data_IF_330398406771
#
_entry.id   IF_330398406771
#
_cell.length_a   1.000
_cell.length_b   1.000
_cell.length_c   1.000
_cell.angle_alpha   90.00
_cell.angle_beta   90.00
_cell.angle_gamma   90.00
#
_symmetry.space_group_name_H-M   'P 1'
#
loop_
_entity.id
_entity.type
_entity.pdbx_description
1 polymer ?
#
# COMPACT_ATOMS: atom_id res chain seq x y z
N UNK A 1 -36.06 8.60 -33.39
CA UNK A 1 -35.02 8.88 -33.37
C UNK A 1 -34.16 10.46 -33.28
N UNK A 2 -33.77 10.22 -32.27
CA UNK A 2 -33.00 11.74 -31.14
C UNK A 2 -31.61 11.63 -31.97
N UNK A 3 -31.28 12.70 -32.50
CA UNK A 3 -29.99 13.64 -33.41
C UNK A 3 -28.96 13.39 -32.19
N UNK A 4 -27.63 12.12 -32.55
CA UNK A 4 -26.48 12.82 -32.08
C UNK A 4 -26.02 14.42 -32.22
N UNK A 5 -25.64 15.34 -31.10
CA UNK A 5 -25.17 16.43 -31.26
C UNK A 5 -23.79 15.78 -30.96
N UNK A 6 -23.23 16.26 -32.28
CA UNK A 6 -21.55 15.98 -32.41
C UNK A 6 -21.11 17.20 -31.64
N UNK A 7 -20.47 17.15 -30.64
CA UNK A 7 -20.11 18.87 -29.97
C UNK A 7 -18.48 19.10 -30.86
N UNK A 8 -18.49 20.53 -30.69
CA UNK A 8 -17.16 21.12 -31.61
C UNK A 8 -16.19 20.38 -31.36
N UNK A 9 -15.05 20.58 -32.34
CA UNK A 9 -13.77 19.99 -32.59
C UNK A 9 -12.98 21.10 -31.64
N UNK A 10 -12.56 20.68 -30.63
CA UNK A 10 -11.83 21.72 -29.72
C UNK A 10 -9.77 21.57 -30.19
N UNK A 11 -9.39 22.20 -31.34
CA UNK A 11 -8.42 22.13 -31.19
C UNK A 11 -6.96 22.04 -30.51
N UNK A 12 -7.19 22.45 -29.25
CA UNK A 12 -6.11 22.52 -27.94
C UNK A 12 -6.46 20.92 -27.65
N UNK A 13 -6.87 20.45 -27.71
CA UNK A 13 -6.60 18.54 -27.19
C UNK A 13 -5.52 17.95 -27.99
N UNK A 14 -5.50 18.32 -29.18
CA UNK A 14 -4.23 17.73 -29.64
C UNK A 14 -3.22 18.10 -29.47
N UNK A 15 -2.96 19.74 -29.18
CA UNK A 15 -1.77 20.72 -28.95
C UNK A 15 -1.46 20.40 -27.62
N UNK A 16 -2.34 20.19 -26.31
CA UNK A 16 -2.61 19.27 -25.03
C UNK A 16 -1.90 18.09 -25.00
N UNK A 17 -1.95 17.37 -26.11
CA UNK A 17 -1.94 16.02 -26.22
C UNK A 17 0.09 15.72 -27.03
N UNK A 18 0.25 16.59 -27.59
CA UNK A 18 1.95 16.84 -28.10
C UNK A 18 2.27 17.35 -27.14
N UNK A 19 2.17 17.86 -26.60
CA UNK A 19 2.59 18.77 -25.17
C UNK A 19 2.76 17.33 -24.07
N UNK A 20 1.88 17.26 -23.93
CA UNK A 20 2.11 16.07 -22.75
C UNK A 20 2.90 14.62 -23.39
N UNK A 21 2.93 14.63 -24.91
CA UNK A 21 3.80 13.60 -25.48
C UNK A 21 5.30 13.89 -25.07
N UNK A 22 5.71 15.33 -25.25
CA UNK A 22 6.68 16.05 -25.40
C UNK A 22 7.82 16.32 -24.04
N UNK A 23 6.57 15.64 -22.84
CA UNK A 23 6.55 15.87 -21.71
C UNK A 23 7.10 14.61 -20.93
N UNK A 24 6.51 13.70 -21.51
CA UNK A 24 6.42 12.36 -21.34
C UNK A 24 7.96 11.66 -21.66
N UNK A 25 8.03 12.04 -23.06
CA UNK A 25 9.33 11.75 -23.69
C UNK A 25 11.02 12.12 -22.90
N UNK A 26 10.73 13.46 -22.45
CA UNK A 26 11.77 14.25 -21.57
C UNK A 26 11.72 13.76 -20.11
N UNK A 27 10.85 13.41 -19.80
CA UNK A 27 10.85 12.68 -18.52
C UNK A 27 11.07 11.14 -18.51
N UNK A 28 10.86 10.48 -19.65
CA UNK A 28 11.82 9.11 -19.82
C UNK A 28 13.24 9.77 -19.96
N UNK A 29 13.76 10.09 -20.48
CA UNK A 29 15.38 10.69 -20.56
C UNK A 29 15.80 11.14 -19.26
N UNK A 30 14.98 11.90 -18.56
CA UNK A 30 15.49 12.08 -16.88
C UNK A 30 15.13 10.87 -15.90
N UNK A 31 14.38 9.84 -16.06
CA UNK A 31 14.24 8.67 -15.40
C UNK A 31 15.43 7.81 -15.94
N UNK A 32 16.53 7.95 -16.94
CA UNK A 32 17.45 7.30 -17.31
C UNK A 32 18.69 7.45 -16.61
N UNK A 33 18.77 8.55 -15.89
CA UNK A 33 20.24 9.53 -15.06
C UNK A 33 19.29 9.36 -13.67
N UNK A 34 18.26 8.75 -13.04
CA UNK A 34 18.38 8.59 -11.19
C UNK A 34 19.38 7.83 -10.80
N UNK A 35 20.01 7.08 -11.70
CA UNK A 35 21.39 6.47 -10.48
C UNK A 35 22.54 8.04 -10.50
N UNK A 36 22.31 8.45 -10.90
CA UNK A 36 23.05 10.23 -10.73
C UNK A 36 22.88 11.11 -9.38
N UNK A 37 20.87 10.50 -8.74
CA UNK A 37 20.55 11.07 -7.77
C UNK A 37 20.71 9.62 -6.89
N UNK A 38 21.20 8.36 -7.05
CA UNK A 38 21.34 7.76 -5.99
C UNK A 38 21.56 7.32 -5.10
N UNK A 39 23.08 8.24 -4.95
CA UNK A 39 23.55 8.84 -3.17
C UNK A 39 22.79 9.33 -2.77
N UNK A 40 22.08 10.75 -2.91
CA UNK A 40 21.39 11.58 -2.47
C UNK A 40 20.22 10.93 -1.81
N UNK A 41 19.52 9.49 -2.90
CA UNK A 41 18.00 8.49 -2.31
C UNK A 41 18.60 7.94 -1.68
N UNK A 42 19.86 6.92 -1.61
CA UNK A 42 20.24 6.66 -0.21
C UNK A 42 20.48 7.46 1.01
N UNK A 43 21.22 8.83 0.35
CA UNK A 43 21.37 9.25 2.26
C UNK A 43 19.71 9.07 2.41
N UNK A 44 19.03 9.82 1.90
CA UNK A 44 17.12 10.65 2.32
C UNK A 44 16.65 8.89 2.67
N UNK A 45 17.27 8.07 2.52
CA UNK A 45 16.32 6.75 2.86
C UNK A 45 17.32 6.58 4.29
N UNK A 46 18.00 6.66 4.23
CA UNK A 46 19.38 6.69 6.19
C UNK A 46 18.19 7.14 6.67
N UNK A 47 18.23 8.92 6.44
CA UNK A 47 17.76 9.55 7.11
C UNK A 47 16.69 9.17 8.00
N UNK A 48 15.53 8.88 6.88
CA UNK A 48 14.15 8.31 7.02
C UNK A 48 14.74 6.88 7.72
N UNK A 49 15.32 6.17 7.83
CA UNK A 49 15.39 5.37 8.86
C UNK A 49 15.72 5.57 10.03
N UNK A 50 16.77 6.46 10.44
CA UNK A 50 16.96 7.09 11.54
C UNK A 50 15.40 7.63 12.53
N UNK A 51 14.88 8.77 11.62
CA UNK A 51 13.70 9.16 11.64
C UNK A 51 12.73 8.18 12.64
N UNK A 52 12.78 7.07 11.74
CA UNK A 52 12.04 6.43 12.42
C UNK A 52 12.11 5.43 13.68
N UNK A 53 13.41 6.03 14.36
CA UNK A 53 14.24 5.37 14.94
C UNK A 53 15.04 3.56 14.66
N UNK A 54 14.96 3.42 13.50
CA UNK A 54 15.02 2.13 12.90
C UNK A 54 16.27 2.10 12.57
N UNK A 55 16.84 0.82 12.23
CA UNK A 55 19.01 0.53 12.21
C UNK A 55 18.50 0.37 10.35
N UNK A 56 18.97 0.83 9.83
CA UNK A 56 19.19 1.01 8.31
C UNK A 56 19.20 -0.64 7.87
N UNK A 57 18.28 -1.56 7.32
CA UNK A 57 18.47 -2.97 6.91
C UNK A 57 17.50 -2.14 5.46
N UNK A 58 18.38 -3.51 4.39
CA UNK A 58 17.93 -3.65 3.08
C UNK A 58 17.49 -4.57 2.62
N UNK A 59 16.49 -4.79 2.47
CA UNK A 59 15.57 -6.23 2.18
C UNK A 59 14.52 -5.92 0.84
N UNK A 60 14.34 -6.63 0.27
CA UNK A 60 13.92 -6.47 -1.42
C UNK A 60 12.24 -6.13 -0.66
N UNK A 61 11.92 -7.05 0.27
CA UNK A 61 10.49 -6.64 0.87
C UNK A 61 10.29 -5.28 1.72
N UNK A 62 11.04 -5.20 1.78
CA UNK A 62 11.14 -3.61 2.87
C UNK A 62 11.31 -2.59 1.63
N UNK A 63 11.85 -2.43 0.69
CA UNK A 63 11.96 -1.33 -0.71
C UNK A 63 10.89 -1.82 -1.23
N UNK A 64 9.82 -2.78 -1.47
CA UNK A 64 8.46 -2.67 -2.23
C UNK A 64 7.48 -1.94 -1.13
N UNK A 65 7.32 -1.28 0.25
CA UNK A 65 6.79 -0.57 1.03
C UNK A 65 6.54 0.90 -0.18
N UNK A 66 5.17 1.51 -0.18
CA UNK A 66 5.18 2.60 -0.88
C UNK A 66 4.99 3.76 -0.04
N UNK A 67 5.06 3.41 0.98
CA UNK A 67 5.05 4.56 2.39
C UNK A 67 6.18 4.59 3.56
N UNK A 68 6.31 5.45 4.23
CA UNK A 68 7.08 5.26 5.43
C UNK A 68 6.04 4.86 6.47
N UNK A 69 4.70 4.78 6.39
CA UNK A 69 3.76 4.22 7.53
C UNK A 69 3.88 2.39 7.30
N UNK A 70 3.49 2.12 6.11
CA UNK A 70 3.97 0.59 5.71
C UNK A 70 5.25 -0.07 6.07
N UNK A 71 6.25 0.94 5.86
CA UNK A 71 7.85 0.46 5.87
C UNK A 71 7.99 0.33 7.74
N UNK A 72 7.36 1.51 9.06
CA UNK A 72 7.32 1.69 9.93
C UNK A 72 6.53 0.05 10.10
N UNK A 73 5.43 -0.29 9.88
CA UNK A 73 4.84 -1.50 10.18
C UNK A 73 5.50 -2.47 10.16
N UNK A 74 5.90 -2.80 8.67
CA UNK A 74 7.25 -3.78 8.19
C UNK A 74 7.63 -3.95 9.47
N UNK A 75 8.83 -3.15 9.65
CA UNK A 75 9.90 -3.31 10.83
C UNK A 75 9.67 -3.41 12.27
N UNK A 76 8.43 -3.15 12.28
CA UNK A 76 7.86 -3.56 13.74
C UNK A 76 7.33 -5.36 13.57
N UNK A 77 6.91 -5.39 12.42
CA UNK A 77 6.42 -7.44 12.55
C UNK A 77 7.65 -8.22 11.91
N UNK A 78 8.54 -7.40 10.97
CA UNK A 78 9.53 -8.59 10.37
C UNK A 78 10.54 -9.37 11.45
N UNK A 79 11.06 -8.68 12.47
CA UNK A 79 11.31 -9.96 13.51
C UNK A 79 10.23 -11.57 13.58
N UNK A 80 9.03 -11.21 13.94
CA UNK A 80 7.79 -11.97 14.44
C UNK A 80 7.35 -12.96 13.13
N UNK A 81 7.59 -12.67 11.65
CA UNK A 81 6.83 -13.18 10.98
C UNK A 81 7.86 -12.99 9.32
N UNK A 82 9.18 -12.86 9.90
CA UNK A 82 10.14 -12.62 9.01
C UNK A 82 9.40 -13.51 7.59
N UNK A 83 9.83 -14.66 6.97
CA UNK A 83 9.45 -14.95 5.41
C UNK A 83 7.83 -15.06 5.19
N UNK A 84 7.00 -14.99 6.47
CA UNK A 84 5.87 -15.23 6.32
C UNK A 84 4.74 -13.60 6.11
N UNK A 85 5.47 -12.52 5.94
CA UNK A 85 5.56 -11.27 6.12
C UNK A 85 5.97 -10.50 4.65
N UNK A 86 4.78 -10.52 4.13
CA UNK A 86 4.62 -10.19 2.33
C UNK A 86 4.42 -8.81 2.16
N UNK A 87 5.06 -8.24 1.08
CA UNK A 87 4.87 -6.18 1.44
C UNK A 87 3.72 -6.33 -0.59
N UNK A 88 3.01 -5.70 -0.03
CA UNK A 88 2.52 -5.67 -1.26
C UNK A 88 1.57 -6.52 -2.56
N UNK A 89 0.97 -7.43 -1.56
CA UNK A 89 0.42 -8.64 -1.59
C UNK A 89 -0.81 -8.60 -2.23
N UNK A 90 -0.99 -9.91 -3.51
CA UNK A 90 -2.01 -9.46 -4.26
C UNK A 90 -2.81 -10.70 -4.30
N UNK A 91 -4.08 -10.52 -3.64
CA UNK A 91 -5.19 -10.94 -3.23
C UNK A 91 -6.77 -11.10 -4.03
N UNK A 92 -6.62 -12.21 -5.22
CA UNK A 92 -7.84 -12.16 -6.72
C UNK A 92 -7.06 -10.42 -7.07
N UNK A 93 -8.37 -9.43 -7.08
CA UNK A 93 -7.97 -8.05 -8.52
C UNK A 93 -7.29 -6.99 -7.28
N UNK A 94 -7.23 -7.51 -5.98
CA UNK A 94 -6.99 -6.43 -5.00
C UNK A 94 -5.45 -6.35 -4.65
N UNK A 95 -4.75 -5.52 -4.47
CA UNK A 95 -3.14 -5.32 -3.77
C UNK A 95 -3.08 -4.95 -2.49
N UNK A 96 -2.97 -5.82 -1.57
CA UNK A 96 -2.78 -5.19 0.13
C UNK A 96 -1.34 -4.53 0.23
N UNK A 97 -1.14 -3.82 1.63
CA UNK A 97 0.03 -2.94 1.43
C UNK A 97 1.16 -4.14 2.41
N UNK A 98 0.74 -4.99 3.40
CA UNK A 98 1.01 -5.86 3.91
C UNK A 98 0.40 -7.45 3.54
N UNK A 99 0.83 -8.49 3.88
CA UNK A 99 -0.11 -9.54 4.22
C UNK A 99 0.58 -10.48 4.94
N UNK A 100 0.38 -11.56 5.75
CA UNK A 100 0.60 -12.82 6.12
C UNK A 100 -0.28 -13.79 6.19
N UNK A 101 0.08 -14.46 4.74
CA UNK A 101 -1.13 -15.39 4.23
C UNK A 101 -1.29 -16.42 4.86
N UNK A 102 -0.36 -17.39 5.56
CA UNK A 102 -0.30 -18.53 6.58
C UNK A 102 -1.66 -17.73 7.31
N UNK A 103 -2.00 -16.94 7.58
CA UNK A 103 -3.20 -16.42 8.78
C UNK A 103 -3.98 -15.92 7.76
N UNK A 104 -4.41 -15.74 6.30
CA UNK A 104 -5.22 -15.26 5.76
C UNK A 104 -4.91 -13.49 5.83
N UNK A 105 -4.38 -12.82 6.68
CA UNK A 105 -4.56 -11.52 7.15
C UNK A 105 -3.69 -10.81 6.33
N UNK A 106 -4.40 -9.44 5.96
CA UNK A 106 -4.10 -8.69 5.00
C UNK A 106 -4.18 -7.49 5.91
N UNK A 107 -3.06 -6.16 6.24
CA UNK A 107 -2.87 -4.96 6.86
C UNK A 107 -2.67 -4.11 5.49
N UNK A 108 -3.97 -3.39 5.98
CA UNK A 108 -3.94 -1.32 4.88
C UNK A 108 -3.61 -0.82 6.44
N UNK A 109 -2.31 0.16 5.41
CA UNK A 109 -1.83 1.04 5.96
C UNK A 109 -2.63 2.53 6.03
N UNK A 110 -3.74 2.74 6.45
CA UNK A 110 -5.23 3.62 5.74
C UNK A 110 -4.54 5.10 5.92
N UNK A 111 -4.02 5.59 5.24
CA UNK A 111 -4.07 7.43 4.66
C UNK A 111 -5.41 7.77 4.40
N UNK A 112 -6.08 7.76 5.11
CA UNK A 112 -6.97 8.95 5.36
C UNK A 112 -8.62 8.91 4.13
N UNK A 113 -8.57 8.06 3.12
CA UNK A 113 -8.80 7.81 1.81
C UNK A 113 -10.50 7.46 2.33
N UNK A 114 -10.93 7.28 3.30
CA UNK A 114 -12.22 6.61 3.52
C UNK A 114 -13.37 7.28 3.65
N UNK A 115 -12.76 8.48 3.92
CA UNK A 115 -14.20 9.38 3.80
C UNK A 115 -14.00 10.80 3.17
N UNK A 116 -13.46 10.94 1.92
CA UNK A 116 -13.42 11.54 0.57
C UNK A 116 -14.54 11.89 0.06
N UNK A 117 -14.86 10.59 -0.51
CA UNK A 117 -16.28 10.69 -1.50
C UNK A 117 -16.90 9.15 -1.07
N UNK A 118 -18.30 9.32 -0.99
CA UNK A 118 -18.91 8.48 -1.68
C UNK A 118 -18.66 7.49 -2.38
N UNK A 119 -17.80 7.42 -3.58
CA UNK A 119 -17.50 6.61 -4.48
C UNK A 119 -15.95 5.55 -3.74
N UNK A 120 -15.24 6.23 -2.98
CA UNK A 120 -14.29 5.83 -2.11
C UNK A 120 -14.69 4.33 -1.31
N UNK A 121 -15.97 4.89 -0.38
CA UNK A 121 -16.61 4.40 0.40
C UNK A 121 -16.93 2.70 -0.13
N UNK A 122 -17.89 2.83 -1.21
CA UNK A 122 -18.60 2.03 -1.92
C UNK A 122 -17.56 1.26 -2.50
N UNK A 123 -16.50 1.29 -2.77
CA UNK A 123 -15.18 0.73 -3.52
C UNK A 123 -14.44 -0.17 -2.19
N UNK A 124 -14.59 0.39 -1.13
CA UNK A 124 -13.67 -0.04 0.00
C UNK A 124 -14.70 -1.28 0.55
N UNK A 125 -15.73 -0.66 0.46
CA UNK A 125 -16.57 -1.84 1.34
C UNK A 125 -17.23 -3.23 0.07
N UNK A 126 -16.86 -3.43 -0.98
CA UNK A 126 -16.44 -3.92 -1.99
C UNK A 126 -15.64 -4.78 -1.76
N UNK A 127 -14.67 -3.93 -1.50
CA UNK A 127 -13.01 -4.72 -1.25
C UNK A 127 -12.70 -5.37 0.08
N UNK A 128 -13.36 -4.60 0.98
CA UNK A 128 -13.49 -5.73 2.44
C UNK A 128 -14.72 -7.03 2.11
N UNK A 129 -15.33 -6.35 1.95
CA UNK A 129 -16.28 -8.12 1.52
C UNK A 129 -16.16 -9.13 0.54
N UNK A 130 -15.12 -8.48 -0.74
CA UNK A 130 -14.52 -9.71 -1.59
C UNK A 130 -13.36 -10.28 -1.31
N UNK A 131 -12.46 -10.11 -0.02
CA UNK A 131 -11.59 -9.96 1.01
C UNK A 131 -11.90 -11.50 1.42
N UNK A 132 -13.05 -10.78 2.74
CA UNK A 132 -13.81 -11.33 3.78
C UNK A 132 -14.71 -12.66 3.48
N UNK A 133 -15.21 -12.90 2.29
CA UNK A 133 -15.63 -13.82 1.15
C UNK A 133 -14.62 -15.01 0.77
N UNK A 134 -13.67 -14.64 0.47
CA UNK A 134 -11.77 -15.52 0.06
C UNK A 134 -11.27 -15.92 1.50
N UNK A 135 -12.04 -15.56 2.80
CA UNK A 135 -11.18 -16.38 4.12
C UNK A 135 -10.55 -15.12 4.15
N UNK A 136 -10.06 -13.98 4.00
CA UNK A 136 -9.47 -12.98 4.22
C UNK A 136 -10.08 -11.89 5.37
N UNK A 137 -9.52 -11.68 6.68
CA UNK A 137 -9.02 -10.67 7.47
C UNK A 137 -8.42 -9.31 7.19
N UNK A 138 -9.34 -8.33 7.17
CA UNK A 138 -8.47 -7.55 6.41
C UNK A 138 -8.49 -6.43 8.10
N UNK A 139 -7.19 -5.70 8.43
CA UNK A 139 -6.96 -4.98 9.43
C UNK A 139 -6.06 -3.92 8.77
N UNK A 140 -6.97 -2.56 9.24
CA UNK A 140 -6.68 -1.23 8.93
C UNK A 140 -6.17 -0.32 10.30
N UNK A 141 -5.22 0.13 9.76
CA UNK A 141 -4.42 1.29 10.81
C UNK A 141 -4.54 2.01 10.05
N UNK A 142 -5.14 3.41 10.78
CA UNK A 142 -4.80 4.65 10.36
C UNK A 142 -3.41 5.41 11.04
N UNK A 143 -3.42 6.57 10.51
CA UNK A 143 -1.72 7.51 10.54
C UNK A 143 -1.61 7.28 11.90
N UNK A 144 -2.77 8.06 12.71
CA UNK A 144 -2.48 8.15 13.93
C UNK A 144 -2.05 6.71 15.01
N UNK A 145 -2.76 5.64 14.34
CA UNK A 145 -2.83 4.36 15.51
C UNK A 145 -1.19 3.93 14.83
N UNK A 146 -0.35 3.95 13.66
CA UNK A 146 1.01 3.64 13.13
C UNK A 146 2.03 4.30 13.66
N UNK A 147 1.58 5.82 13.90
CA UNK A 147 2.67 6.64 14.11
C UNK A 147 2.71 6.52 16.28
N UNK A 148 1.57 6.36 17.05
CA UNK A 148 1.15 6.58 18.34
C UNK A 148 1.07 5.56 19.32
N UNK A 149 0.85 4.18 18.22
CA UNK A 149 0.26 3.11 19.25
C UNK A 149 0.65 1.52 18.61
N UNK A 150 2.24 2.16 17.81
CA UNK A 150 2.34 0.68 17.37
C UNK A 150 2.30 -0.61 18.44
N UNK A 151 2.68 -0.80 19.66
CA UNK A 151 2.45 -1.53 20.62
C UNK A 151 1.09 -1.99 20.41
N UNK A 152 0.31 -1.48 20.16
CA UNK A 152 -1.01 -1.68 20.58
C UNK A 152 -1.33 -2.75 18.84
N UNK A 153 -0.92 -1.73 17.50
CA UNK A 153 -1.02 -2.40 16.62
C UNK A 153 -0.26 -3.80 16.65
N UNK A 154 0.81 -3.81 16.88
CA UNK A 154 1.69 -5.40 16.79
C UNK A 154 0.58 -6.27 17.88
N UNK A 155 0.28 -5.54 18.82
CA UNK A 155 -0.52 -6.81 19.45
C UNK A 155 -1.71 -7.41 19.53
N UNK A 156 -2.47 -6.15 18.44
CA UNK A 156 -3.63 -6.60 17.92
C UNK A 156 -3.55 -7.67 16.67
N UNK A 157 -2.28 -7.65 15.79
CA UNK A 157 -2.29 -8.67 14.59
C UNK A 157 -1.68 -9.86 15.55
N UNK A 158 -0.79 -9.83 16.10
CA UNK A 158 -0.29 -10.80 16.84
C UNK A 158 -1.30 -11.86 17.90
N UNK A 159 -2.19 -11.20 18.37
CA UNK A 159 -3.34 -11.99 19.01
C UNK A 159 -4.47 -12.73 17.96
N UNK A 160 -4.77 -12.25 17.23
CA UNK A 160 -4.94 -12.86 15.85
C UNK A 160 -4.16 -14.00 15.34
N UNK A 161 -3.28 -13.48 14.67
CA UNK A 161 -2.05 -14.68 14.27
C UNK A 161 -1.71 -15.95 15.41
N UNK A 162 -1.84 -15.99 16.90
CA UNK A 162 -2.05 -16.69 17.60
C UNK A 162 -3.56 -17.33 17.97
N UNK A 163 -4.38 -16.86 17.63
CA UNK A 163 -5.97 -17.74 17.40
C UNK A 163 -5.41 -18.27 16.45
N UNK A 164 -5.38 -18.17 15.27
CA UNK A 164 -4.90 -18.79 13.98
C UNK A 164 -3.77 -20.22 14.38
N UNK A 165 -2.87 -19.85 14.58
CA UNK A 165 -1.96 -21.25 15.41
C UNK A 165 -2.75 -21.82 16.13
N UNK A 166 -3.15 -21.71 17.23
CA UNK A 166 -4.14 -22.80 17.83
C UNK A 166 -5.87 -23.25 16.96
N UNK A 167 -5.69 -22.79 16.13
CA UNK A 167 -6.84 -23.33 15.23
C UNK A 167 -8.33 -22.44 15.23
N UNK A 168 -8.39 -21.62 16.54
CA UNK A 168 -9.49 -20.98 17.05
C UNK A 168 -10.07 -20.18 15.80
N UNK A 169 -9.87 -19.95 14.43
CA UNK A 169 -10.03 -19.17 13.84
C UNK A 169 -11.72 -18.67 13.63
N UNK A 170 -12.24 -17.57 13.49
CA UNK A 170 -13.45 -17.32 13.39
C UNK A 170 -14.01 -17.53 11.86
N UNK A 171 -13.28 -18.23 10.93
CA UNK A 171 -13.61 -18.27 9.93
C UNK A 171 -13.07 -19.74 9.23
N UNK A 172 -12.70 -20.26 10.05
CA UNK A 172 -12.74 -22.18 9.59
C UNK A 172 -14.37 -22.79 9.93
N UNK A 173 -14.98 -23.17 8.91
CA UNK A 173 -16.42 -23.55 8.51
C UNK A 173 -16.34 -24.88 9.98
#
# INVERSE_FOLDING_TARGET
MLPLILGPHRPWREKAAFVFWKFRKLKRHLLRHKWLFFPFLFISYIIEQIRLGMFPCVSLRLLRTESPLERRLYYALRSKYSDELKTQYTIGSYKVDLAIPKYKLALECDGTDLFVNPKSQSHHQKQQHDLRNRGWRVMRFSRRRLLKQMDQVVSEITEYTNKGATGKFPFTR
#
